data_IF_418809489103
#
_entry.id   IF_418809489103
#
_cell.length_a   1.000
_cell.length_b   1.000
_cell.length_c   1.000
_cell.angle_alpha   90.00
_cell.angle_beta   90.00
_cell.angle_gamma   90.00
#
_symmetry.space_group_name_H-M   'P 1'
#
loop_
_entity.id
_entity.type
_entity.pdbx_description
1 polymer ?
#
# COMPACT_ATOMS: atom_id res chain seq x y z
N UNK A 1 -4.57 3.73 -1.16
CA UNK A 1 -5.01 3.54 -0.05
C UNK A 1 -5.64 2.37 0.79
N UNK A 2 -4.92 1.91 1.61
CA UNK A 2 -5.21 0.96 2.23
C UNK A 2 -5.65 0.88 3.77
N UNK A 3 -6.30 -0.15 4.70
CA UNK A 3 -6.61 -0.29 5.91
C UNK A 3 -6.84 -1.62 6.20
N UNK A 4 -6.14 -1.86 7.37
CA UNK A 4 -5.82 -3.53 8.30
C UNK A 4 -7.03 -3.26 9.20
N UNK A 5 -7.55 -4.42 9.27
CA UNK A 5 -8.64 -5.02 10.32
C UNK A 5 -7.31 -6.23 10.71
N UNK A 6 -7.03 -5.88 12.13
CA UNK A 6 -6.16 -6.55 13.03
C UNK A 6 -7.20 -8.06 13.78
N UNK A 7 -8.10 -7.74 13.68
CA UNK A 7 -9.11 -8.97 14.68
C UNK A 7 -9.28 -9.95 13.29
N UNK A 8 -9.26 -9.77 11.99
CA UNK A 8 -9.57 -10.35 11.17
C UNK A 8 -8.45 -11.00 10.21
N UNK A 9 -7.41 -10.27 10.56
CA UNK A 9 -6.28 -10.00 9.45
C UNK A 9 -6.66 -9.92 8.08
N UNK A 10 -7.30 -8.71 7.80
CA UNK A 10 -7.98 -8.35 6.48
C UNK A 10 -7.42 -7.08 6.29
N UNK A 11 -7.37 -6.70 4.57
CA UNK A 11 -6.67 -5.56 4.49
C UNK A 11 -7.55 -5.08 3.21
N UNK A 12 -7.81 -4.07 3.36
CA UNK A 12 -8.72 -3.60 2.70
C UNK A 12 -8.22 -2.69 1.63
N UNK A 13 -8.23 -2.64 0.50
CA UNK A 13 -7.94 -1.75 -0.29
C UNK A 13 -9.13 -0.61 -1.38
N UNK A 14 -8.83 0.48 -0.43
CA UNK A 14 -10.04 1.32 -0.68
C UNK A 14 -9.66 2.52 -1.78
N UNK A 15 -8.93 3.21 -2.01
CA UNK A 15 -8.66 3.98 -3.36
C UNK A 15 -7.07 3.53 -3.45
N UNK A 16 -6.63 4.07 -5.24
CA UNK A 16 -5.48 3.18 -6.16
C UNK A 16 -5.53 5.13 -6.52
N UNK A 17 -4.68 5.71 -6.85
CA UNK A 17 -3.78 6.36 -7.94
C UNK A 17 -2.28 6.05 -9.07
N UNK A 18 -2.89 5.62 -10.07
CA UNK A 18 -1.91 4.79 -10.85
C UNK A 18 -2.34 5.64 -12.43
N UNK A 19 -1.23 6.98 -12.27
CA UNK A 19 -0.96 7.40 -13.03
C UNK A 19 0.19 7.81 -13.58
N UNK A 20 0.92 7.97 -14.67
CA UNK A 20 2.24 7.82 -14.85
C UNK A 20 2.53 9.86 -15.66
N UNK A 21 3.87 10.13 -15.39
CA UNK A 21 4.38 11.38 -15.70
C UNK A 21 3.63 12.19 -14.75
N UNK A 22 3.05 12.30 -13.51
CA UNK A 22 2.91 13.43 -12.45
C UNK A 22 3.86 13.66 -11.81
N UNK A 23 3.75 14.90 -11.38
CA UNK A 23 4.56 15.40 -10.84
C UNK A 23 4.50 15.66 -9.37
N UNK A 24 5.14 15.66 -8.34
CA UNK A 24 5.11 15.39 -7.03
C UNK A 24 4.41 16.04 -6.91
N UNK A 25 3.87 17.33 -6.78
CA UNK A 25 2.91 18.08 -6.42
C UNK A 25 1.59 18.13 -6.91
N UNK A 26 1.85 17.25 -8.10
CA UNK A 26 -0.05 16.64 -8.88
C UNK A 26 -0.26 15.49 -7.76
N UNK A 27 0.58 14.96 -8.17
CA UNK A 27 0.32 13.75 -6.60
C UNK A 27 -0.26 13.67 -5.37
N UNK A 28 0.55 15.22 -4.76
CA UNK A 28 -0.13 15.80 -3.40
C UNK A 28 -1.42 16.05 -3.46
N UNK A 29 -1.74 17.05 -4.61
CA UNK A 29 -3.23 17.58 -4.97
C UNK A 29 -3.86 16.59 -4.89
N UNK A 30 -3.98 14.87 -5.15
CA UNK A 30 -4.61 14.17 -5.59
C UNK A 30 -4.50 13.38 -4.38
N UNK A 31 -3.70 12.84 -3.04
CA UNK A 31 -3.38 12.42 -2.23
C UNK A 31 -4.46 13.48 -0.99
N UNK A 32 -4.27 14.51 -1.25
CA UNK A 32 -4.49 15.59 0.17
C UNK A 32 -5.92 15.26 0.19
N UNK A 33 -7.14 15.03 -0.27
CA UNK A 33 -8.44 14.53 -0.27
C UNK A 33 -8.61 13.10 0.31
N UNK A 34 -7.98 12.98 0.16
CA UNK A 34 -7.77 10.92 0.77
C UNK A 34 -7.34 11.22 2.21
N UNK A 35 -6.77 12.08 2.35
CA UNK A 35 -6.01 11.92 4.28
C UNK A 35 -7.08 12.97 4.48
N UNK A 36 -7.34 14.06 3.92
CA UNK A 36 -8.15 14.92 4.64
C UNK A 36 -9.76 14.66 5.41
N UNK A 37 -9.83 13.78 4.22
CA UNK A 37 -11.77 12.48 4.66
C UNK A 37 -11.51 12.46 5.50
N UNK A 38 -10.24 11.61 6.29
CA UNK A 38 -10.43 11.03 7.77
C UNK A 38 -10.21 11.93 8.76
N UNK A 39 -9.90 13.43 8.70
CA UNK A 39 -10.08 14.27 9.39
C UNK A 39 -11.17 14.95 10.12
N UNK A 40 -12.20 14.91 9.04
CA UNK A 40 -13.54 15.75 9.20
C UNK A 40 -14.48 14.60 9.38
N UNK A 41 -15.28 13.93 9.88
CA UNK A 41 -15.50 12.79 10.17
C UNK A 41 -16.64 12.71 8.64
N UNK A 42 -15.99 12.70 7.58
CA UNK A 42 -16.50 12.53 5.96
C UNK A 42 -16.98 10.96 6.14
N UNK A 43 -18.14 10.72 6.33
CA UNK A 43 -18.93 9.17 6.36
C UNK A 43 -18.18 9.06 4.49
N UNK A 44 -17.45 8.51 4.54
CA UNK A 44 -17.04 7.37 3.66
C UNK A 44 -17.56 6.44 4.41
N UNK A 45 -18.83 5.90 4.73
CA UNK A 45 -19.20 4.80 5.37
C UNK A 45 -18.54 3.50 4.51
N UNK A 46 -17.45 3.20 5.18
CA UNK A 46 -16.67 1.86 4.88
C UNK A 46 -18.27 0.74 5.01
N UNK A 47 -18.15 0.36 4.34
CA UNK A 47 -19.88 -0.70 3.69
C UNK A 47 -19.32 -1.60 5.04
N UNK A 48 -18.15 -1.58 6.11
CA UNK A 48 -18.16 -2.50 7.02
C UNK A 48 -18.62 -1.72 8.50
N UNK A 49 -19.50 -1.41 9.02
CA UNK A 49 -19.57 -0.73 10.33
C UNK A 49 -18.57 -1.24 11.29
N UNK A 50 -17.78 -0.40 12.10
CA UNK A 50 -16.72 -0.28 12.73
C UNK A 50 -15.48 -0.44 12.47
N UNK A 51 -14.83 -0.18 10.84
CA UNK A 51 -13.64 0.13 10.97
C UNK A 51 -13.89 1.52 11.24
N UNK A 52 -12.96 1.88 12.66
CA UNK A 52 -12.28 3.36 12.59
C UNK A 52 -11.36 3.56 12.40
N UNK A 53 -10.86 4.24 11.02
CA UNK A 53 -9.58 4.71 11.02
C UNK A 53 -9.48 5.93 11.73
N UNK A 54 -7.93 5.24 12.30
CA UNK A 54 -7.15 6.41 13.02
C UNK A 54 -6.43 7.60 12.65
N UNK A 55 -6.66 8.54 13.03
CA UNK A 55 -6.86 10.15 13.02
C UNK A 55 -5.40 10.35 11.98
N UNK A 56 -4.53 9.57 11.88
CA UNK A 56 -3.25 9.87 11.44
C UNK A 56 -2.75 8.84 10.22
N UNK A 57 -3.17 8.90 9.20
CA UNK A 57 -2.76 7.79 7.86
C UNK A 57 -1.25 8.39 7.85
N UNK A 58 -0.11 7.92 7.96
CA UNK A 58 1.00 7.55 7.67
C UNK A 58 0.72 7.90 5.97
N UNK A 59 1.79 8.19 5.25
CA UNK A 59 1.87 8.05 3.83
C UNK A 59 3.27 7.45 3.74
N UNK A 60 3.51 6.62 3.51
CA UNK A 60 4.81 5.77 3.20
C UNK A 60 5.06 5.58 1.47
N UNK A 61 6.09 5.89 1.57
CA UNK A 61 6.66 5.91 0.44
C UNK A 61 8.23 5.29 0.09
N UNK A 62 8.65 5.35 -1.25
CA UNK A 62 9.08 4.30 -1.75
C UNK A 62 11.21 5.10 -0.73
N UNK A 63 11.41 4.41 -0.26
CA UNK A 63 12.68 5.04 0.33
C UNK A 63 14.02 5.16 -1.00
N UNK A 64 14.14 4.54 -2.00
CA UNK A 64 15.31 5.08 -2.69
C UNK A 64 15.10 6.78 -3.44
N UNK A 65 13.85 7.00 -3.34
CA UNK A 65 13.19 8.47 -3.81
C UNK A 65 12.74 9.50 -2.56
N UNK A 66 13.95 9.99 -1.70
CA UNK A 66 14.25 10.90 -0.61
C UNK A 66 13.83 12.28 -1.13
N UNK A 67 14.01 12.87 -2.13
CA UNK A 67 13.99 13.89 -3.09
C UNK A 67 12.44 14.06 -2.73
N UNK A 68 11.67 13.12 -3.33
CA UNK A 68 10.44 12.75 -3.76
C UNK A 68 9.75 13.04 -2.24
N UNK A 69 10.24 12.67 -1.12
CA UNK A 69 9.28 12.48 0.47
C UNK A 69 9.11 13.72 0.66
N UNK A 70 10.91 14.82 0.03
CA UNK A 70 10.85 16.45 0.65
C UNK A 70 9.98 16.72 -0.05
N UNK A 71 9.56 16.82 -1.43
CA UNK A 71 8.49 17.32 -2.07
C UNK A 71 7.50 17.42 -1.72
N UNK A 72 6.98 15.76 -1.41
CA UNK A 72 5.72 15.86 -0.99
C UNK A 72 5.32 16.45 0.49
N UNK A 73 6.24 16.81 1.51
CA UNK A 73 5.93 16.98 2.48
C UNK A 73 6.02 18.87 2.43
N UNK A 74 6.77 19.14 1.42
CA UNK A 74 6.61 20.95 0.99
C UNK A 74 5.28 21.18 0.51
N UNK A 75 4.65 20.11 -0.38
CA UNK A 75 3.49 20.40 -0.84
C UNK A 75 2.54 20.12 0.23
N UNK A 76 2.94 19.69 1.30
CA UNK A 76 1.47 19.88 3.02
C UNK A 76 1.24 18.98 3.36
N UNK A 77 1.84 17.34 2.55
CA UNK A 77 1.86 15.69 3.22
C UNK A 77 2.94 16.09 4.37
N UNK A 78 3.06 16.20 5.50
CA UNK A 78 4.19 16.16 6.45
C UNK A 78 4.21 15.21 7.14
N UNK A 79 2.88 14.31 7.02
CA UNK A 79 3.21 12.69 7.31
C UNK A 79 4.05 12.03 6.12
N UNK A 80 4.33 12.16 5.07
CA UNK A 80 4.81 11.44 3.88
C UNK A 80 6.58 10.81 5.05
N UNK A 81 6.69 9.69 4.35
CA UNK A 81 8.02 9.17 5.03
C UNK A 81 8.46 7.55 4.30
N UNK A 82 9.67 7.39 4.32
CA UNK A 82 10.44 6.43 3.44
C UNK A 82 9.84 5.09 4.23
N UNK A 83 9.25 3.94 3.56
CA UNK A 83 9.21 2.41 4.21
C UNK A 83 10.66 2.17 4.24
N UNK A 84 10.66 0.83 5.04
CA UNK A 84 11.64 0.64 5.54
C UNK A 84 12.35 -0.48 4.23
N UNK A 85 13.99 -0.23 4.32
CA UNK A 85 14.33 -1.10 2.98
C UNK A 85 15.82 -1.64 3.53
N UNK A 86 15.81 -2.67 3.64
CA UNK A 86 16.43 -3.80 3.95
C UNK A 86 16.77 -4.53 2.63
N UNK A 87 18.19 -5.68 2.30
CA UNK A 87 18.13 -6.80 1.52
C UNK A 87 16.75 -8.10 1.90
N UNK A 88 16.13 -8.34 1.46
CA UNK A 88 15.11 -9.35 1.25
C UNK A 88 13.68 -9.10 2.14
N UNK A 89 13.84 -7.43 1.71
CA UNK A 89 12.63 -6.60 2.43
C UNK A 89 11.46 -6.93 1.48
N UNK A 90 11.32 -7.31 0.07
CA UNK A 90 10.27 -7.40 -0.88
C UNK A 90 10.10 -8.73 -1.06
N UNK A 91 10.58 -10.11 -0.18
CA UNK A 91 10.31 -11.34 -0.21
C UNK A 91 9.55 -11.11 1.18
N UNK A 92 9.83 -10.58 2.09
CA UNK A 92 8.87 -10.79 2.84
C UNK A 92 8.05 -9.99 3.46
N UNK A 93 7.64 -8.87 2.74
CA UNK A 93 6.41 -7.85 2.53
C UNK A 93 5.25 -9.22 1.46
N UNK A 94 5.91 -9.49 0.57
CA UNK A 94 5.28 -10.52 -0.28
C UNK A 94 4.41 -12.04 0.68
N UNK A 95 5.24 -12.70 1.35
CA UNK A 95 5.14 -13.36 2.29
C UNK A 95 4.19 -13.03 3.32
N UNK A 96 4.33 -11.60 3.94
CA UNK A 96 3.54 -11.50 5.16
C UNK A 96 1.75 -10.92 4.44
N UNK A 97 1.85 -10.36 2.94
CA UNK A 97 0.39 -10.31 2.48
C UNK A 97 -0.04 -11.48 2.18
N UNK A 98 0.65 -12.64 1.68
CA UNK A 98 0.49 -13.72 1.28
C UNK A 98 -0.51 -14.51 2.24
N UNK A 99 -0.47 -13.97 3.93
CA UNK A 99 -0.83 -14.83 4.48
C UNK A 99 -2.58 -14.03 5.27
N UNK A 100 -2.55 -12.97 4.62
CA UNK A 100 -3.94 -12.29 4.77
C UNK A 100 -4.52 -11.89 4.03
N UNK A 101 -6.44 -12.33 4.18
CA UNK A 101 -7.50 -11.91 3.36
C UNK A 101 -7.04 -10.31 2.65
N UNK A 102 -7.05 -10.50 1.62
CA UNK A 102 -7.38 -9.24 1.01
C UNK A 102 -8.39 -8.98 -0.04
N UNK A 103 -9.11 -7.89 0.32
CA UNK A 103 -10.20 -7.91 -0.47
C UNK A 103 -9.93 -6.40 -1.22
N UNK A 104 -10.96 -6.28 -2.33
CA UNK A 104 -10.94 -5.39 -3.71
C UNK A 104 -11.67 -5.10 -4.37
N UNK A 105 -12.10 -3.79 -4.15
CA UNK A 105 -13.29 -3.47 -5.10
C UNK A 105 -12.97 -3.19 -6.54
N UNK A 106 -13.21 -4.07 -7.89
CA UNK A 106 -12.74 -3.68 -9.01
C UNK A 106 -13.17 -2.63 -9.66
N UNK A 107 -14.27 -2.57 -9.48
CA UNK A 107 -14.84 -0.70 -9.90
C UNK A 107 -13.97 0.13 -9.14
N UNK A 108 -14.10 0.32 -7.71
CA UNK A 108 -13.18 1.49 -7.34
C UNK A 108 -11.55 1.64 -7.95
N UNK A 109 -11.07 0.25 -7.68
CA UNK A 109 -9.56 -0.36 -7.55
C UNK A 109 -9.13 -0.98 -8.88
N UNK A 110 -9.36 -0.89 -10.24
CA UNK A 110 -9.03 -1.77 -11.09
C UNK A 110 -7.71 -2.14 -11.40
N UNK A 111 -6.63 -1.21 -11.27
CA UNK A 111 -5.34 -1.62 -11.19
C UNK A 111 -5.02 -2.61 -10.36
N UNK A 112 -5.30 -2.44 -9.35
CA UNK A 112 -4.98 -2.73 -7.98
C UNK A 112 -5.79 -4.36 -7.93
N UNK A 113 -7.04 -4.35 -8.10
CA UNK A 113 -7.13 -6.04 -9.09
C UNK A 113 -6.47 -7.00 -9.60
N UNK A 114 -6.11 -6.02 -10.97
CA UNK A 114 -5.33 -6.58 -12.00
C UNK A 114 -3.85 -7.31 -11.49
N UNK A 115 -3.11 -6.52 -10.67
CA UNK A 115 -1.89 -6.82 -10.42
C UNK A 115 -2.55 -8.03 -9.23
N UNK A 116 -3.01 -7.66 -8.21
CA UNK A 116 -3.03 -9.07 -7.16
C UNK A 116 -3.59 -10.12 -8.12
N UNK A 117 -4.70 -10.28 -8.85
CA UNK A 117 -4.79 -11.23 -9.18
C UNK A 117 -4.21 -12.01 -10.14
N UNK A 118 -3.24 -11.81 -10.98
CA UNK A 118 -2.36 -12.12 -12.00
C UNK A 118 -0.75 -12.08 -11.49
N UNK A 119 -0.34 -11.53 -9.85
CA UNK A 119 0.44 -11.67 -9.62
C UNK A 119 1.17 -13.30 -9.34
N UNK A 120 1.88 -13.67 -9.62
CA UNK A 120 2.22 -15.36 -9.39
C UNK A 120 4.32 -15.18 -9.49
N UNK A 121 4.40 -16.11 -9.09
CA UNK A 121 5.81 -16.77 -9.20
C UNK A 121 6.13 -16.73 -10.76
N UNK A 122 7.29 -16.18 -10.96
CA UNK A 122 8.24 -17.02 -12.43
C UNK A 122 8.01 -18.43 -12.77
N UNK A 123 7.60 -18.58 -13.66
CA UNK A 123 8.03 -19.96 -14.52
C UNK A 123 9.15 -19.93 -15.32
N UNK A 124 9.76 -21.32 -15.21
CA UNK A 124 10.78 -21.74 -16.41
C UNK A 124 9.90 -21.99 -17.89
N UNK A 125 11.04 -22.05 -18.33
CA UNK A 125 10.28 -22.74 -20.21
C UNK A 125 9.63 -23.96 -19.61
N UNK A 126 9.77 -25.02 -18.50
CA UNK A 126 8.95 -26.38 -18.38
C UNK A 126 7.66 -25.72 -17.47
N UNK A 127 7.54 -24.58 -17.40
CA UNK A 127 6.51 -24.18 -16.75
C UNK A 127 6.52 -24.69 -14.91
N UNK A 128 7.54 -24.91 -14.23
CA UNK A 128 7.92 -24.73 -13.18
C UNK A 128 8.03 -23.91 -12.45
N UNK A 129 7.26 -23.42 -11.39
CA UNK A 129 7.94 -22.32 -10.60
C UNK A 129 8.99 -21.71 -10.08
N UNK A 130 9.64 -20.84 -10.47
CA UNK A 130 10.77 -20.39 -9.73
C UNK A 130 10.51 -19.70 -8.54
N UNK A 131 11.56 -19.90 -7.40
CA UNK A 131 11.91 -18.84 -6.15
C UNK A 131 11.86 -17.27 -6.35
N UNK A 132 12.08 -16.47 -7.78
CA UNK A 132 11.76 -15.36 -8.22
C UNK A 132 10.43 -15.21 -7.93
N UNK A 133 10.11 -13.59 -7.74
CA UNK A 133 8.88 -12.93 -7.32
C UNK A 133 9.45 -11.83 -8.96
N UNK A 134 8.31 -11.61 -10.06
CA UNK A 134 8.61 -10.65 -11.23
C UNK A 134 8.72 -9.19 -10.36
N UNK A 135 9.24 -8.84 -11.01
CA UNK A 135 9.84 -7.28 -10.85
C UNK A 135 8.48 -6.48 -12.15
N UNK A 136 8.07 -7.06 -12.28
CA UNK A 136 6.69 -6.12 -12.70
C UNK A 136 5.41 -6.26 -12.61
N UNK A 137 4.56 -5.62 -13.22
CA UNK A 137 3.05 -5.44 -12.56
C UNK A 137 2.73 -5.57 -11.17
N UNK A 138 3.75 -5.11 -10.56
CA UNK A 138 3.45 -4.76 -9.05
C UNK A 138 3.46 -3.65 -8.24
N UNK A 139 2.86 -2.64 -8.76
CA UNK A 139 3.58 -0.95 -8.44
C UNK A 139 2.06 -1.48 -7.44
N UNK A 140 1.11 -1.55 -7.46
CA UNK A 140 -0.30 -1.07 -6.04
C UNK A 140 0.37 -2.57 -5.50
N UNK A 141 1.26 -3.66 -5.52
CA UNK A 141 1.24 -4.75 -4.62
C UNK A 141 2.49 -3.83 -3.87
N UNK A 142 3.60 -3.49 -4.12
CA UNK A 142 4.42 -2.82 -3.56
C UNK A 142 3.98 -1.38 -2.61
N UNK A 143 3.11 -0.72 -2.96
CA UNK A 143 2.25 0.37 -2.59
C UNK A 143 1.59 -0.12 -1.30
N UNK A 144 0.46 -1.14 -1.31
CA UNK A 144 0.14 -1.69 -0.26
C UNK A 144 1.03 -2.42 0.82
N UNK A 145 2.31 -3.17 0.12
CA UNK A 145 2.95 -2.92 1.34
C UNK A 145 4.06 -2.27 1.94
N UNK A 146 4.03 -0.95 0.85
CA UNK A 146 4.43 0.17 1.86
C UNK A 146 3.36 0.71 2.78
N UNK A 147 2.37 1.30 2.38
CA UNK A 147 1.28 1.02 3.00
C UNK A 147 1.08 0.66 4.81
N UNK A 148 1.53 -0.40 4.98
CA UNK A 148 1.61 -1.19 5.78
C UNK A 148 2.71 -1.63 6.70
N UNK A 149 4.12 -0.96 6.28
CA UNK A 149 5.06 -0.97 6.33
C UNK A 149 5.35 -0.76 7.71
N UNK A 150 4.67 -0.15 8.87
CA UNK A 150 4.90 -0.35 10.01
C UNK A 150 3.93 -1.16 11.00
N UNK A 151 2.97 -2.22 9.98
CA UNK A 151 2.66 -3.27 10.55
C UNK A 151 3.57 -4.92 10.15
N UNK A 152 4.15 -4.20 9.37
CA UNK A 152 5.28 -5.73 8.44
C UNK A 152 5.89 -5.84 9.33
N UNK A 153 6.63 -4.56 9.93
CA UNK A 153 8.06 -4.65 10.66
C UNK A 153 7.88 -4.00 12.02
N UNK A 154 6.44 -4.19 12.45
CA UNK A 154 6.57 -4.00 14.14
C UNK A 154 7.66 -4.99 15.17
N UNK A 155 8.43 -4.65 15.05
CA UNK A 155 9.66 -4.98 15.98
C UNK A 155 8.72 -5.28 17.56
N UNK A 156 9.04 -6.83 17.64
CA UNK A 156 8.29 -7.57 19.18
C UNK A 156 7.67 -6.91 20.31
N UNK A 157 6.62 -6.95 20.25
CA UNK A 157 6.35 -7.19 21.32
C UNK A 157 5.69 -9.14 21.72
N UNK A 158 7.06 -9.29 22.31
CA UNK A 158 7.26 -11.12 22.88
C UNK A 158 5.75 -10.95 23.69
N UNK A 159 5.24 -12.00 23.29
CA UNK A 159 4.36 -12.53 24.01
C UNK A 159 4.39 -12.97 25.56
#
# INVERSE_FOLDING_TARGET
RCSYDRKHETIYILNEIYKRGMSNRQLAEEIAPLVEGDTKGSSYLSPVSGLCFQDHSDIYCDAAEPKSISDLKDCGLKQARACHKEPGCVSYRVKWLQHRRIVIDPKRTPEAYREFVNYSYATDKDGNFLSELPDKDNHTIDACAYALDRLIYRRGVSA
#
